data_IF_721495296867
#
_entry.id   IF_721495296867
#
_cell.length_a   1.000
_cell.length_b   1.000
_cell.length_c   1.000
_cell.angle_alpha   90.00
_cell.angle_beta   90.00
_cell.angle_gamma   90.00
#
_symmetry.space_group_name_H-M   'P 1'
#
loop_
_entity.id
_entity.type
_entity.pdbx_description
1 polymer ?
#
# COMPACT_ATOMS: atom_id res chain seq x y z
N UNK A 1 -52.64 -15.31 -39.99
CA UNK A 1 -53.06 -16.41 -41.31
C UNK A 1 -52.25 -16.30 -42.10
N UNK A 2 -51.42 -17.56 -42.86
CA UNK A 2 -51.32 -18.03 -42.75
C UNK A 2 -50.08 -19.25 -43.15
N UNK A 3 -49.68 -20.39 -43.03
CA UNK A 3 -48.07 -20.65 -42.78
C UNK A 3 -47.32 -21.82 -43.39
N UNK A 4 -46.27 -22.08 -43.23
CA UNK A 4 -45.41 -22.92 -43.59
C UNK A 4 -45.01 -23.82 -44.55
N UNK A 5 -44.61 -24.31 -45.10
CA UNK A 5 -43.38 -25.76 -44.42
C UNK A 5 -41.75 -24.87 -44.61
N UNK A 6 -41.07 -26.37 -43.54
CA UNK A 6 -41.67 -27.31 -43.08
C UNK A 6 -40.37 -28.64 -43.71
N UNK A 7 -39.36 -28.40 -43.34
CA UNK A 7 -38.21 -29.77 -43.18
C UNK A 7 -36.96 -29.95 -42.30
N UNK A 8 -37.50 -31.52 -41.55
CA UNK A 8 -36.61 -31.77 -40.63
C UNK A 8 -35.29 -32.91 -41.69
N UNK A 9 -34.32 -32.98 -40.47
CA UNK A 9 -33.64 -34.20 -41.18
C UNK A 9 -32.57 -34.22 -40.17
N UNK A 10 -32.44 -35.84 -39.93
CA UNK A 10 -32.08 -36.49 -38.84
C UNK A 10 -30.59 -36.94 -38.77
N UNK A 11 -29.58 -36.99 -38.04
CA UNK A 11 -28.31 -37.12 -38.49
C UNK A 11 -27.95 -37.27 -37.07
N UNK A 12 -26.97 -39.06 -36.71
CA UNK A 12 -26.85 -39.89 -35.98
C UNK A 12 -25.88 -39.37 -35.12
N UNK A 13 -26.07 -40.20 -34.16
CA UNK A 13 -24.99 -40.03 -32.81
C UNK A 13 -24.08 -41.34 -33.16
N UNK A 14 -23.00 -41.28 -32.45
CA UNK A 14 -22.43 -42.28 -32.18
C UNK A 14 -21.69 -41.75 -30.83
N UNK A 15 -21.54 -42.68 -29.94
CA UNK A 15 -21.12 -42.61 -28.50
C UNK A 15 -19.47 -43.76 -28.09
N UNK A 16 -19.09 -43.21 -27.79
CA UNK A 16 -17.73 -43.68 -27.09
C UNK A 16 -16.64 -42.55 -27.09
N UNK A 17 -15.73 -42.32 -25.95
CA UNK A 17 -15.34 -43.13 -24.72
C UNK A 17 -15.67 -42.73 -23.30
N UNK A 18 -16.01 -43.31 -22.57
CA UNK A 18 -16.04 -43.20 -21.32
C UNK A 18 -14.63 -44.05 -20.48
N UNK A 19 -14.19 -43.69 -19.19
CA UNK A 19 -13.43 -44.91 -18.50
C UNK A 19 -11.78 -44.96 -18.50
N UNK A 20 -11.28 -43.93 -18.34
CA UNK A 20 -9.96 -44.82 -17.37
C UNK A 20 -9.35 -43.62 -16.70
N UNK A 21 -8.54 -43.59 -15.45
CA UNK A 21 -8.65 -44.74 -14.45
C UNK A 21 -8.30 -44.05 -12.98
N UNK A 22 -8.99 -43.52 -11.72
CA UNK A 22 -8.65 -43.68 -10.95
C UNK A 22 -8.42 -44.85 -9.97
N UNK A 23 -6.98 -45.56 -9.66
CA UNK A 23 -6.27 -46.10 -9.10
C UNK A 23 -5.12 -46.45 -9.48
N UNK A 24 -4.14 -45.80 -7.59
CA UNK A 24 -2.94 -46.44 -7.13
C UNK A 24 -2.83 -45.58 -5.88
N UNK A 25 -3.82 -45.91 -4.99
CA UNK A 25 -3.14 -45.46 -3.66
C UNK A 25 -2.32 -46.80 -3.01
N UNK A 26 -1.54 -46.93 -2.09
CA UNK A 26 -0.79 -48.16 -1.57
C UNK A 26 0.51 -48.84 -2.18
N UNK A 27 1.78 -48.01 -1.77
CA UNK A 27 2.79 -49.00 -0.77
C UNK A 27 3.51 -47.79 -0.21
N UNK A 28 3.40 -48.21 1.23
CA UNK A 28 4.47 -49.00 1.84
C UNK A 28 5.74 -48.18 1.37
N UNK A 29 6.55 -47.31 2.82
CA UNK A 29 6.58 -47.09 3.83
C UNK A 29 7.69 -48.06 4.38
N UNK A 30 8.67 -46.70 4.66
CA UNK A 30 10.06 -47.24 5.47
C UNK A 30 10.62 -46.46 6.24
N UNK A 31 10.16 -46.22 7.73
CA UNK A 31 10.86 -45.31 8.53
C UNK A 31 12.06 -46.36 9.28
N UNK A 32 13.48 -45.89 9.23
CA UNK A 32 14.48 -46.39 10.25
C UNK A 32 15.49 -45.26 10.18
N UNK A 33 16.37 -45.57 11.01
CA UNK A 33 16.19 -44.44 12.26
C UNK A 33 17.50 -43.46 12.47
N UNK A 34 16.75 -42.42 13.46
CA UNK A 34 17.99 -41.66 14.22
C UNK A 34 19.00 -42.27 14.73
N UNK A 35 20.16 -42.09 14.85
CA UNK A 35 21.42 -42.40 15.92
C UNK A 35 22.63 -41.91 15.38
N UNK A 36 23.06 -41.13 16.94
CA UNK A 36 24.67 -41.02 16.52
C UNK A 36 24.87 -39.46 17.22
N UNK A 37 24.36 -39.94 18.55
CA UNK A 37 24.80 -38.10 19.80
C UNK A 37 26.08 -38.55 20.30
N UNK A 38 26.87 -37.45 20.27
CA UNK A 38 28.40 -37.70 20.94
C UNK A 38 28.44 -36.20 21.18
N UNK A 39 28.49 -35.81 22.09
CA UNK A 39 29.64 -34.76 22.97
C UNK A 39 30.02 -33.90 22.40
N UNK A 40 29.75 -32.36 23.19
CA UNK A 40 30.33 -31.21 22.96
C UNK A 40 31.61 -31.00 23.76
N UNK A 41 32.65 -30.35 23.28
CA UNK A 41 33.42 -29.60 24.19
C UNK A 41 33.47 -28.51 24.83
N UNK A 42 33.95 -28.31 25.76
CA UNK A 42 33.89 -26.81 26.48
C UNK A 42 34.48 -25.90 25.81
N UNK A 43 34.58 -24.55 26.46
CA UNK A 43 34.95 -23.52 26.53
C UNK A 43 36.03 -23.21 26.14
N UNK A 44 36.92 -22.30 24.61
CA UNK A 44 38.25 -22.13 24.58
C UNK A 44 37.95 -20.29 24.75
N UNK A 45 38.92 -19.60 24.94
CA UNK A 45 39.10 -18.39 25.42
C UNK A 45 39.10 -17.18 23.58
N UNK A 46 38.35 -16.53 24.78
CA UNK A 46 38.76 -15.03 23.59
C UNK A 46 39.99 -14.25 23.78
N UNK A 47 40.00 -14.00 22.05
CA UNK A 47 41.07 -13.07 21.71
C UNK A 47 41.04 -12.16 21.78
N UNK A 48 41.27 -11.06 22.07
CA UNK A 48 41.24 -9.07 22.57
C UNK A 48 41.88 -9.03 21.27
N UNK A 49 40.73 -7.85 20.55
CA UNK A 49 40.61 -6.98 19.36
C UNK A 49 42.12 -6.40 19.29
N UNK A 50 43.06 -6.81 18.51
CA UNK A 50 44.39 -5.69 18.19
C UNK A 50 44.12 -3.97 17.90
N UNK A 51 44.46 -3.68 18.44
CA UNK A 51 44.31 -1.93 18.06
C UNK A 51 45.69 -1.84 16.59
N UNK A 52 45.04 -1.42 15.46
CA UNK A 52 45.48 -0.72 14.48
C UNK A 52 44.99 0.43 13.73
N UNK A 53 45.94 1.22 14.02
CA UNK A 53 46.01 2.51 13.14
C UNK A 53 45.55 2.39 11.93
N UNK A 54 44.45 3.16 11.06
CA UNK A 54 44.93 3.68 9.75
C UNK A 54 44.19 5.02 9.79
N UNK A 55 45.00 5.97 9.75
CA UNK A 55 44.98 7.46 9.12
C UNK A 55 44.87 7.32 7.58
N UNK A 56 43.92 8.64 7.23
CA UNK A 56 44.20 9.67 6.25
C UNK A 56 42.88 9.93 5.64
N UNK A 57 42.55 11.24 5.77
CA UNK A 57 42.31 12.25 4.58
C UNK A 57 41.01 12.10 4.18
N UNK A 58 39.71 12.98 4.07
CA UNK A 58 39.43 14.05 2.94
C UNK A 58 38.05 15.32 4.44
N UNK A 59 39.00 16.15 4.37
CA UNK A 59 39.01 17.69 3.02
C UNK A 59 37.41 17.49 2.48
N UNK A 60 36.55 18.69 3.19
CA UNK A 60 36.80 20.41 3.96
C UNK A 60 35.68 20.86 4.35
N UNK A 61 35.32 21.68 4.44
CA UNK A 61 36.02 23.09 4.22
C UNK A 61 35.17 24.61 4.52
N UNK A 62 36.28 25.32 5.55
CA UNK A 62 35.64 26.78 5.65
C UNK A 62 34.51 27.10 6.49
N UNK A 63 35.24 28.38 7.92
CA UNK A 63 34.69 28.78 9.09
C UNK A 63 35.07 29.77 9.03
N UNK A 64 35.76 30.85 8.93
CA UNK A 64 36.57 31.86 9.32
C UNK A 64 36.50 32.27 11.01
N UNK A 65 37.63 32.62 11.60
CA UNK A 65 38.07 32.96 12.83
C UNK A 65 38.92 34.08 12.15
N UNK A 66 38.54 35.73 12.99
CA UNK A 66 38.87 36.68 13.16
C UNK A 66 39.93 36.59 14.18
N UNK A 67 41.21 37.15 14.19
CA UNK A 67 42.30 37.50 15.03
C UNK A 67 42.92 39.12 15.08
N UNK A 68 42.77 39.36 15.70
CA UNK A 68 42.88 40.99 16.18
C UNK A 68 44.00 41.02 17.51
N UNK A 69 45.00 41.83 17.79
CA UNK A 69 46.18 41.74 18.40
C UNK A 69 46.28 42.06 19.67
N UNK A 70 46.93 41.31 20.83
CA UNK A 70 47.47 41.76 21.69
C UNK A 70 48.03 40.67 22.39
N UNK A 71 49.72 40.41 22.32
CA UNK A 71 50.30 39.53 22.92
C UNK A 71 50.06 39.32 24.50
N UNK A 72 50.67 38.19 24.70
CA UNK A 72 51.75 37.60 25.88
C UNK A 72 51.85 36.27 26.38
N UNK A 73 53.02 35.65 25.93
CA UNK A 73 52.78 34.05 26.28
C UNK A 73 54.16 34.14 27.55
N UNK A 74 53.27 33.21 28.41
CA UNK A 74 54.00 33.00 29.48
C UNK A 74 53.22 31.46 29.33
N UNK A 75 54.45 30.48 29.25
CA UNK A 75 54.63 29.00 29.93
C UNK A 75 54.49 29.10 31.23
N UNK A 76 53.48 28.24 31.99
CA UNK A 76 53.85 27.88 33.39
C UNK A 76 53.63 26.18 33.74
N UNK A 77 55.18 25.38 33.35
CA UNK A 77 54.68 24.08 34.51
C UNK A 77 54.47 24.48 35.34
N UNK A 78 53.57 23.07 35.41
CA UNK A 78 53.49 22.99 37.01
C UNK A 78 52.87 21.28 37.22
N UNK A 79 53.72 20.63 38.31
CA UNK A 79 53.88 19.10 38.51
C UNK A 79 52.54 18.45 38.98
N UNK A 80 52.38 17.32 39.42
CA UNK A 80 51.63 16.44 39.97
C UNK A 80 51.55 16.63 41.07
N UNK A 81 49.90 16.36 41.76
CA UNK A 81 49.91 16.96 43.27
C UNK A 81 48.51 15.76 42.98
N UNK A 82 48.01 14.23 43.92
CA UNK A 82 47.14 13.15 43.69
C UNK A 82 46.49 13.72 45.12
N UNK A 83 45.68 13.76 45.40
CA UNK A 83 44.31 13.86 46.31
C UNK A 83 42.95 13.03 45.76
N UNK A 84 42.60 12.24 46.93
CA UNK A 84 41.50 11.30 46.54
C UNK A 84 40.31 11.95 47.55
N UNK A 85 39.42 12.50 47.38
CA UNK A 85 38.48 12.85 48.11
C UNK A 85 36.92 12.03 47.72
N UNK A 86 35.95 11.52 48.59
CA UNK A 86 34.53 11.38 48.36
C UNK A 86 33.96 12.25 47.77
N UNK A 87 32.60 11.79 47.16
CA UNK A 87 31.76 13.22 46.60
C UNK A 87 30.46 12.88 45.98
N UNK A 88 29.82 12.33 46.72
CA UNK A 88 28.48 11.88 46.00
C UNK A 88 27.84 12.73 45.34
N UNK A 89 28.16 12.65 44.07
CA UNK A 89 27.02 13.00 42.73
C UNK A 89 25.65 12.44 42.86
N UNK A 90 25.14 13.28 43.33
CA UNK A 90 23.44 12.90 42.98
C UNK A 90 23.32 13.43 41.14
N UNK A 91 22.87 11.55 41.01
CA UNK A 91 22.76 11.82 39.71
C UNK A 91 21.32 12.38 39.24
N UNK A 92 21.76 13.75 38.58
CA UNK A 92 20.50 14.54 37.83
C UNK A 92 19.68 13.40 36.67
N UNK A 93 18.58 13.46 37.67
CA UNK A 93 17.43 12.37 36.95
C UNK A 93 17.02 13.50 35.96
N UNK A 94 17.69 12.70 34.86
CA UNK A 94 17.37 13.14 33.12
C UNK A 94 16.34 13.03 32.75
N UNK A 95 15.18 13.81 33.11
CA UNK A 95 13.49 13.28 33.12
C UNK A 95 13.68 12.89 31.60
N UNK A 96 13.43 11.52 31.49
CA UNK A 96 13.00 10.72 30.32
C UNK A 96 11.89 11.69 29.71
N UNK A 97 12.05 12.99 29.01
CA UNK A 97 10.97 13.38 28.04
C UNK A 97 9.98 12.15 26.84
N UNK A 98 9.20 11.36 27.84
CA UNK A 98 8.46 10.23 27.07
C UNK A 98 7.42 11.18 25.73
N UNK A 99 8.51 11.32 25.39
CA UNK A 99 7.29 11.70 24.14
C UNK A 99 5.49 11.10 23.71
N UNK A 100 5.15 11.98 23.92
CA UNK A 100 3.49 11.49 24.36
C UNK A 100 3.23 11.27 22.72
N UNK A 101 3.50 9.95 22.63
CA UNK A 101 2.57 9.28 21.18
C UNK A 101 1.19 10.02 21.41
N UNK A 102 0.94 11.16 19.99
CA UNK A 102 -0.27 11.65 20.16
C UNK A 102 -1.77 10.30 20.24
N UNK A 103 -2.43 11.11 21.29
CA UNK A 103 -3.64 10.11 21.46
C UNK A 103 -4.75 10.07 20.29
N UNK A 104 -5.07 8.98 19.91
CA UNK A 104 -5.82 9.14 19.06
C UNK A 104 -7.31 9.29 19.48
N UNK A 105 -8.16 10.11 19.08
CA UNK A 105 -9.08 10.75 19.75
C UNK A 105 -10.43 9.48 19.72
N UNK A 106 -10.46 9.25 18.72
CA UNK A 106 -10.98 7.09 19.03
C UNK A 106 -10.32 6.27 18.82
N UNK A 107 -11.05 5.41 19.68
CA UNK A 107 -10.10 4.17 19.45
C UNK A 107 -10.32 2.83 18.19
N UNK A 108 -9.60 2.35 17.47
CA UNK A 108 -9.85 1.69 16.40
C UNK A 108 -10.68 0.69 16.55
N UNK A 109 -11.48 0.09 15.69
CA UNK A 109 -12.84 -0.15 15.64
C UNK A 109 -13.06 -1.01 14.10
N UNK A 110 -13.14 -1.96 13.88
CA UNK A 110 -13.55 -2.15 12.60
C UNK A 110 -14.46 -1.80 11.72
N UNK A 111 -15.72 -1.55 12.31
CA UNK A 111 -16.78 -0.67 12.13
C UNK A 111 -16.78 0.25 11.76
N UNK A 112 -15.89 0.91 12.47
CA UNK A 112 -15.60 2.71 12.31
C UNK A 112 -14.64 2.80 10.95
N UNK A 113 -13.84 1.87 10.83
CA UNK A 113 -13.65 2.16 9.20
C UNK A 113 -14.35 1.87 8.06
N UNK A 114 -15.54 1.15 8.16
CA UNK A 114 -16.32 0.11 7.54
C UNK A 114 -17.51 1.70 7.72
N UNK A 115 -17.58 2.49 8.73
CA UNK A 115 -18.14 3.65 8.69
C UNK A 115 -18.04 4.38 7.87
N UNK A 116 -16.77 4.88 7.71
CA UNK A 116 -16.12 6.04 7.12
C UNK A 116 -16.19 5.79 5.47
N UNK A 117 -16.41 4.48 5.25
CA UNK A 117 -16.16 3.94 3.87
C UNK A 117 -17.56 3.66 3.31
N UNK A 118 -18.58 3.72 4.23
CA UNK A 118 -20.29 4.19 4.01
C UNK A 118 -20.95 5.43 3.82
N UNK A 119 -20.13 6.26 4.41
CA UNK A 119 -20.39 7.76 4.70
C UNK A 119 -19.65 8.31 3.08
N UNK A 120 -18.61 7.65 3.02
CA UNK A 120 -17.74 8.38 1.68
C UNK A 120 -18.67 7.80 0.23
N UNK A 121 -19.08 6.57 0.24
CA UNK A 121 -19.70 6.21 -0.62
C UNK A 121 -21.27 6.30 -0.79
N UNK A 122 -21.75 6.98 0.61
CA UNK A 122 -23.48 7.56 0.13
C UNK A 122 -22.99 9.00 -0.15
N UNK A 123 -22.20 9.66 0.23
CA UNK A 123 -22.31 11.05 -0.25
C UNK A 123 -21.48 11.44 -1.82
N UNK A 124 -20.54 10.40 -2.37
CA UNK A 124 -20.20 10.34 -3.64
C UNK A 124 -21.00 9.98 -4.19
N UNK A 125 -22.21 8.70 -4.32
CA UNK A 125 -22.88 8.40 -4.95
C UNK A 125 -24.12 9.25 -5.06
N UNK A 126 -24.87 9.87 -4.03
CA UNK A 126 -25.41 11.12 -3.73
C UNK A 126 -25.45 11.92 -4.49
N UNK A 127 -24.21 12.35 -4.70
CA UNK A 127 -23.95 13.43 -5.65
C UNK A 127 -24.21 12.97 -7.60
N UNK A 128 -23.65 11.73 -7.36
CA UNK A 128 -23.70 11.04 -9.03
C UNK A 128 -25.41 11.25 -9.45
N UNK A 129 -26.11 10.53 -8.02
CA UNK A 129 -28.05 10.45 -8.54
C UNK A 129 -27.98 11.84 -8.56
N UNK A 130 -27.53 12.67 -7.87
CA UNK A 130 -28.34 14.30 -8.24
C UNK A 130 -27.82 14.94 -9.31
N UNK A 131 -26.34 14.23 -9.64
CA UNK A 131 -26.53 15.11 -11.29
C UNK A 131 -26.90 14.19 -12.41
N UNK A 132 -27.86 13.40 -12.03
CA UNK A 132 -27.86 12.50 -13.25
C UNK A 132 -27.13 11.09 -13.87
N UNK A 133 -26.19 10.86 -12.97
CA UNK A 133 -25.03 10.20 -13.92
C UNK A 133 -25.52 8.93 -14.77
N UNK A 134 -24.70 9.46 -16.18
CA UNK A 134 -24.05 8.53 -16.62
C UNK A 134 -22.70 8.07 -17.10
N UNK A 135 -22.51 6.25 -16.72
CA UNK A 135 -21.24 6.14 -16.51
C UNK A 135 -20.41 6.05 -17.91
N UNK A 136 -20.80 5.88 -18.79
CA UNK A 136 -20.36 5.56 -19.75
C UNK A 136 -19.82 6.87 -20.79
N UNK A 137 -20.67 7.98 -20.67
CA UNK A 137 -20.66 9.22 -20.89
C UNK A 137 -19.59 9.89 -19.60
N UNK A 138 -18.94 9.68 -18.81
CA UNK A 138 -17.97 10.52 -17.94
C UNK A 138 -16.86 10.86 -19.40
N UNK A 139 -16.56 12.12 -19.03
CA UNK A 139 -15.57 12.05 -19.91
C UNK A 139 -15.64 12.63 -21.30
N UNK A 140 -16.74 12.83 -22.06
CA UNK A 140 -17.03 13.37 -23.06
C UNK A 140 -16.62 14.73 -23.45
N UNK A 141 -17.00 15.47 -22.13
CA UNK A 141 -17.17 16.78 -22.79
C UNK A 141 -16.59 17.48 -20.95
N UNK A 142 -16.39 18.59 -21.04
CA UNK A 142 -16.11 19.45 -19.53
C UNK A 142 -17.19 19.64 -18.59
N UNK A 143 -19.00 19.29 -19.11
CA UNK A 143 -19.99 19.26 -18.19
C UNK A 143 -20.15 18.30 -17.60
N UNK A 144 -19.96 17.15 -18.57
CA UNK A 144 -19.96 15.50 -17.95
C UNK A 144 -18.68 14.82 -16.91
N UNK A 145 -17.30 15.62 -16.74
CA UNK A 145 -16.25 15.28 -15.84
C UNK A 145 -16.46 16.36 -14.60
N UNK A 146 -17.28 17.64 -15.01
CA UNK A 146 -17.42 18.32 -13.65
C UNK A 146 -18.31 17.41 -13.27
N UNK A 147 -19.41 17.07 -13.57
CA UNK A 147 -20.83 16.40 -12.93
C UNK A 147 -20.29 15.28 -12.41
N UNK A 148 -19.76 14.59 -12.79
CA UNK A 148 -19.86 12.71 -12.60
C UNK A 148 -18.41 12.67 -12.58
N UNK A 149 -17.26 13.06 -12.21
CA UNK A 149 -15.63 12.73 -11.91
C UNK A 149 -15.51 13.99 -10.95
N UNK A 150 -15.46 15.03 -11.19
CA UNK A 150 -14.83 16.27 -9.98
C UNK A 150 -15.79 16.70 -9.21
N UNK A 151 -16.84 16.98 -9.25
CA UNK A 151 -18.11 17.30 -8.07
C UNK A 151 -18.13 16.53 -6.86
N UNK A 152 -18.53 14.81 -7.07
CA UNK A 152 -18.56 13.64 -6.25
C UNK A 152 -17.38 13.62 -5.62
N UNK A 153 -16.39 13.75 -6.47
CA UNK A 153 -14.83 13.43 -5.66
C UNK A 153 -14.57 14.64 -4.50
N UNK A 154 -15.17 16.30 -4.87
CA UNK A 154 -14.75 16.78 -4.00
C UNK A 154 -15.70 17.00 -2.86
N UNK A 155 -16.90 16.10 -3.22
CA UNK A 155 -17.98 16.26 -1.77
C UNK A 155 -17.09 15.34 -0.93
N UNK A 156 -16.83 14.36 -1.56
CA UNK A 156 -15.94 12.73 -0.85
C UNK A 156 -15.06 13.28 -0.08
N UNK A 157 -13.87 14.39 -0.82
CA UNK A 157 -12.82 14.64 0.07
C UNK A 157 -13.28 15.84 1.03
N UNK A 158 -14.31 16.42 0.62
CA UNK A 158 -14.49 17.17 2.00
C UNK A 158 -15.40 16.23 3.64
N UNK A 159 -15.94 15.24 3.07
CA UNK A 159 -16.84 14.46 3.91
C UNK A 159 -15.44 13.54 4.70
N UNK A 160 -14.48 12.84 4.22
CA UNK A 160 -13.90 11.52 4.45
C UNK A 160 -12.19 12.65 5.34
N UNK A 161 -12.14 13.99 4.60
CA UNK A 161 -11.15 15.06 5.61
C UNK A 161 -12.12 15.30 7.23
N UNK A 162 -13.69 15.42 7.10
CA UNK A 162 -13.76 15.47 8.28
C UNK A 162 -13.95 14.53 8.89
N UNK A 163 -14.52 13.40 8.12
CA UNK A 163 -14.57 11.81 9.71
C UNK A 163 -13.04 11.78 9.87
N UNK A 164 -12.35 11.75 8.97
CA UNK A 164 -10.43 11.32 9.81
C UNK A 164 -9.99 12.37 11.11
N UNK A 165 -10.37 13.18 10.95
CA UNK A 165 -10.05 14.55 11.70
C UNK A 165 -11.39 14.71 12.77
N UNK A 166 -12.33 13.97 12.70
CA UNK A 166 -13.21 13.39 14.11
C UNK A 166 -12.57 12.51 15.06
N UNK A 167 -11.99 11.34 14.19
CA UNK A 167 -11.55 10.01 14.46
C UNK A 167 -10.16 10.48 14.99
N UNK A 168 -9.33 11.78 14.70
CA UNK A 168 -8.07 11.72 14.97
C UNK A 168 -6.83 10.92 14.57
N UNK A 169 -7.50 10.31 13.46
CA UNK A 169 -6.80 9.01 12.80
C UNK A 169 -5.42 9.25 11.34
N UNK A 170 -5.45 10.98 11.36
CA UNK A 170 -4.76 11.49 10.56
C UNK A 170 -3.20 10.65 10.36
N UNK A 171 -2.27 10.74 11.27
CA UNK A 171 -0.87 10.23 11.71
C UNK A 171 -0.81 8.98 10.92
N UNK A 172 -1.94 7.73 11.71
CA UNK A 172 -1.71 6.79 11.37
C UNK A 172 -2.07 6.14 10.10
N UNK A 173 -2.82 6.78 9.85
CA UNK A 173 -3.38 6.73 8.17
C UNK A 173 -2.37 6.85 6.74
N UNK A 174 -1.60 7.90 7.42
CA UNK A 174 -0.97 8.81 6.27
C UNK A 174 0.95 8.15 6.31
N UNK A 175 1.21 7.25 7.40
CA UNK A 175 2.37 6.91 7.88
C UNK A 175 1.96 5.15 8.50
N UNK A 176 2.73 4.59 7.64
CA UNK A 176 3.33 3.28 7.98
C UNK A 176 3.79 2.90 9.61
N UNK A 177 3.15 2.47 10.39
CA UNK A 177 3.76 1.84 11.61
C UNK A 177 4.51 0.77 11.90
N UNK A 178 4.02 -0.37 11.43
CA UNK A 178 4.63 -1.50 10.65
C UNK A 178 6.31 -1.63 10.46
N UNK A 179 7.01 -2.44 10.38
CA UNK A 179 8.31 -2.38 9.19
C UNK A 179 8.01 -2.75 7.83
N UNK A 180 8.82 -1.64 7.29
CA UNK A 180 8.69 -1.15 5.38
C UNK A 180 9.52 -2.27 5.22
N UNK A 181 9.10 -2.87 4.19
CA UNK A 181 9.04 -4.44 3.18
C UNK A 181 10.47 -3.57 2.79
N UNK A 182 11.28 -5.00 1.70
CA UNK A 182 12.21 -4.91 1.36
C UNK A 182 12.11 -3.94 -0.07
N UNK A 183 13.24 -3.35 -0.16
CA UNK A 183 13.28 -1.81 -1.43
C UNK A 183 13.32 -3.01 -2.93
N UNK A 184 13.56 -3.80 -3.21
CA UNK A 184 12.85 -4.60 -4.22
C UNK A 184 11.34 -4.69 -4.53
N UNK A 185 10.30 -4.68 -3.51
CA UNK A 185 9.02 -4.55 -3.68
C UNK A 185 8.58 -2.99 -4.33
N UNK A 186 9.31 -1.77 -4.29
CA UNK A 186 9.32 -0.79 -5.59
C UNK A 186 8.79 -1.48 -7.14
N UNK A 187 9.56 -2.21 -7.60
CA UNK A 187 9.64 -2.95 -8.66
C UNK A 187 8.17 -2.73 -9.06
N UNK A 188 6.67 -3.32 -8.38
CA UNK A 188 5.51 -3.20 -9.12
C UNK A 188 5.40 -2.14 -9.20
N UNK A 189 4.81 -1.06 -7.98
CA UNK A 189 4.59 0.41 -8.09
C UNK A 189 5.57 1.49 -9.33
N UNK A 190 6.44 1.13 -9.01
CA UNK A 190 7.79 1.37 -10.61
C UNK A 190 6.88 1.26 -11.89
N UNK A 191 6.63 -0.27 -12.56
CA UNK A 191 6.12 -0.71 -13.20
C UNK A 191 4.43 0.00 -14.13
N UNK A 192 3.81 -0.43 -12.47
CA UNK A 192 2.84 0.68 -13.01
C UNK A 192 2.29 2.17 -13.45
N UNK A 193 3.39 2.42 -13.25
CA UNK A 193 3.71 3.81 -13.24
C UNK A 193 3.87 4.18 -14.54
N UNK A 194 5.03 3.45 -14.83
CA UNK A 194 5.57 3.43 -16.46
C UNK A 194 4.26 2.86 -16.98
N UNK A 195 3.54 1.89 -16.76
CA UNK A 195 2.11 1.44 -17.42
C UNK A 195 1.27 2.81 -17.88
N UNK A 196 1.39 3.64 -16.49
CA UNK A 196 0.21 5.12 -16.91
C UNK A 196 0.98 5.71 -17.75
N UNK A 197 2.32 6.11 -17.67
CA UNK A 197 2.76 7.22 -18.40
C UNK A 197 2.81 6.15 -20.00
N UNK A 198 3.05 5.44 -20.18
CA UNK A 198 3.06 4.64 -21.55
C UNK A 198 1.75 5.22 -21.54
N UNK A 199 0.47 4.70 -21.09
CA UNK A 199 -0.83 4.69 -21.91
C UNK A 199 -1.13 6.54 -22.10
N UNK A 200 -0.27 7.33 -21.06
CA UNK A 200 -0.34 8.74 -21.64
C UNK A 200 0.01 8.96 -23.17
N UNK A 201 1.51 8.75 -23.38
CA UNK A 201 2.16 8.89 -24.74
C UNK A 201 0.95 7.90 -25.94
N UNK A 202 0.74 7.03 -25.43
CA UNK A 202 0.32 6.18 -27.15
C UNK A 202 -1.31 6.23 -27.03
N UNK A 203 -1.92 6.77 -26.08
CA UNK A 203 -3.44 6.86 -26.11
C UNK A 203 -3.71 8.10 -26.55
N UNK A 204 -5.01 8.28 -27.25
CA UNK A 204 -5.66 9.67 -28.08
C UNK A 204 -6.05 10.65 -26.61
N UNK A 205 -4.96 11.91 -26.91
CA UNK A 205 -5.59 12.49 -26.09
C UNK A 205 -5.78 14.32 -26.75
N UNK A 206 -6.59 14.26 -28.47
CA UNK A 206 -6.62 15.24 -28.86
C UNK A 206 -7.71 16.24 -28.63
N UNK A 207 -8.72 15.36 -28.32
CA UNK A 207 -9.85 15.54 -27.59
C UNK A 207 -9.58 16.52 -26.44
N UNK A 208 -8.88 16.43 -25.50
CA UNK A 208 -8.40 17.52 -24.14
C UNK A 208 -8.47 18.50 -23.94
N UNK A 209 -10.18 19.64 -23.95
CA UNK A 209 -9.47 20.76 -23.63
C UNK A 209 -8.43 21.18 -22.62
N UNK A 210 -8.16 22.68 -22.54
CA UNK A 210 -7.77 22.85 -21.10
C UNK A 210 -8.30 22.76 -20.13
N UNK A 211 -9.94 23.46 -19.63
CA UNK A 211 -10.49 22.78 -18.84
C UNK A 211 -10.87 21.49 -18.55
N UNK A 212 -10.93 20.72 -19.65
CA UNK A 212 -10.57 19.21 -19.12
C UNK A 212 -9.71 18.48 -18.61
N UNK A 213 -8.44 19.16 -19.27
CA UNK A 213 -7.38 18.62 -18.48
C UNK A 213 -7.41 19.43 -17.07
N UNK A 214 -7.84 20.54 -16.75
CA UNK A 214 -7.72 21.02 -15.07
C UNK A 214 -8.69 20.06 -14.49
N UNK A 215 -9.54 19.66 -15.14
CA UNK A 215 -10.70 18.81 -14.18
C UNK A 215 -10.30 17.34 -13.93
N UNK A 216 -9.49 16.77 -15.24
CA UNK A 216 -9.46 15.49 -14.98
C UNK A 216 -8.03 15.69 -14.05
N UNK A 217 -7.03 16.48 -14.27
CA UNK A 217 -6.06 16.58 -12.83
C UNK A 217 -6.60 16.71 -11.50
N UNK A 218 -7.31 17.79 -11.66
CA UNK A 218 -7.78 17.59 -10.16
C UNK A 218 -8.74 16.65 -9.54
N UNK A 219 -9.95 16.19 -10.39
CA UNK A 219 -10.69 15.22 -9.88
C UNK A 219 -9.56 13.80 -9.66
N UNK A 220 -8.35 13.67 -10.56
CA UNK A 220 -7.25 12.40 -10.42
C UNK A 220 -6.35 12.80 -9.32
N UNK A 221 -6.43 14.00 -8.87
CA UNK A 221 -5.65 14.32 -7.09
C UNK A 221 -6.74 13.84 -5.82
N UNK A 222 -8.34 14.32 -6.31
CA UNK A 222 -9.09 13.96 -5.18
C UNK A 222 -9.12 12.60 -5.31
N UNK A 223 -9.07 11.71 -6.15
CA UNK A 223 -9.63 10.10 -6.24
C UNK A 223 -8.72 9.47 -5.59
N UNK A 224 -7.17 9.76 -5.87
CA UNK A 224 -6.37 9.36 -5.58
C UNK A 224 -6.07 9.43 -3.93
N UNK A 225 -6.76 10.97 -3.54
CA UNK A 225 -6.41 11.58 -1.80
C UNK A 225 -7.82 10.27 -1.50
N UNK A 226 -8.92 10.32 -1.60
CA UNK A 226 -10.39 9.78 -1.58
C UNK A 226 -9.93 8.55 -1.27
N UNK A 227 -10.19 7.74 -2.15
CA UNK A 227 -9.81 6.26 -1.87
C UNK A 227 -8.72 5.37 -1.47
N UNK A 228 -7.73 6.24 -1.57
CA UNK A 228 -6.41 5.46 -0.44
C UNK A 228 -6.81 6.07 0.77
N UNK A 229 -7.35 6.72 1.29
CA UNK A 229 -7.18 7.92 2.59
C UNK A 229 -8.74 6.42 3.05
N UNK A 230 -9.68 6.69 2.60
CA UNK A 230 -10.77 5.55 3.09
C UNK A 230 -10.24 3.91 3.62
N UNK A 231 -9.65 3.73 2.08
CA UNK A 231 -9.56 2.27 2.06
C UNK A 231 -8.07 1.96 2.53
N UNK A 232 -6.99 2.51 2.33
CA UNK A 232 -5.54 2.28 2.78
C UNK A 232 -5.13 3.47 4.19
N UNK A 233 -6.07 4.30 4.63
CA UNK A 233 -6.17 5.06 5.47
C UNK A 233 -6.43 4.11 6.58
N UNK A 234 -8.07 4.73 6.58
CA UNK A 234 -8.75 4.46 7.46
C UNK A 234 -9.50 3.34 7.77
N UNK A 235 -9.93 2.30 7.09
CA UNK A 235 -9.77 0.97 6.69
C UNK A 235 -8.89 -0.02 7.24
N UNK A 236 -7.37 0.38 7.16
CA UNK A 236 -6.14 -0.39 7.65
C UNK A 236 -6.33 0.22 8.79
N UNK A 237 -6.30 1.12 9.48
CA UNK A 237 -6.29 1.49 10.88
C UNK A 237 -7.36 0.80 11.33
N UNK A 238 -8.82 0.57 11.52
CA UNK A 238 -9.66 -0.11 11.96
C UNK A 238 -9.54 -1.13 11.76
N UNK A 239 -8.56 -1.89 10.68
CA UNK A 239 -8.61 -3.44 10.42
C UNK A 239 -7.19 -4.15 10.90
N UNK A 240 -6.24 -3.36 11.44
CA UNK A 240 -5.24 -4.02 11.97
C UNK A 240 -6.14 -4.00 13.67
N UNK A 241 -7.14 -3.14 14.17
CA UNK A 241 -8.02 -3.44 15.43
C UNK A 241 -8.03 -5.31 15.76
N UNK A 242 -8.06 -5.81 14.60
CA UNK A 242 -8.84 -7.30 14.84
C UNK A 242 -8.65 -8.39 14.06
N UNK A 243 -7.54 -8.16 13.08
CA UNK A 243 -6.71 -8.86 12.01
C UNK A 243 -5.25 -8.93 11.90
N UNK A 244 -4.94 -10.57 12.05
CA UNK A 244 -3.58 -10.45 11.48
C UNK A 244 -3.45 -9.10 9.86
N UNK A 245 -2.05 -8.88 9.44
CA UNK A 245 -1.83 -8.07 7.94
C UNK A 245 -2.13 -9.05 7.28
N UNK A 246 -2.30 -10.25 6.60
CA UNK A 246 -2.82 -10.91 6.01
C UNK A 246 -4.82 -10.43 5.54
N UNK A 247 -5.13 -10.38 6.45
CA UNK A 247 -6.62 -10.19 6.58
C UNK A 247 -6.82 -8.22 6.21
N UNK A 248 -5.80 -7.63 7.03
CA UNK A 248 -5.89 -6.03 6.93
C UNK A 248 -5.53 -5.81 5.05
N UNK A 249 -4.80 -6.28 4.80
CA UNK A 249 -4.75 -6.20 3.17
C UNK A 249 -5.54 -6.86 2.70
N UNK A 250 -6.37 -8.24 2.34
CA UNK A 250 -7.17 -8.84 1.98
C UNK A 250 -8.46 -8.12 1.94
N UNK A 251 -8.73 -7.43 3.32
CA UNK A 251 -10.40 -6.48 3.34
C UNK A 251 -10.25 -5.28 2.87
N UNK A 252 -8.82 -4.60 3.14
CA UNK A 252 -8.77 -3.50 2.66
C UNK A 252 -8.76 -3.18 0.95
N UNK A 253 -7.98 -4.33 0.56
CA UNK A 253 -8.23 -4.19 -1.18
C UNK A 253 -9.69 -4.73 -2.03
N UNK A 254 -9.94 -5.87 -0.71
CA UNK A 254 -11.66 -6.30 -1.65
C UNK A 254 -12.78 -4.99 -1.23
N UNK A 255 -12.56 -4.38 -0.27
CA UNK A 255 -13.83 -3.19 -0.03
C UNK A 255 -13.17 -2.43 -1.24
N UNK A 256 -11.76 -2.21 -1.55
CA UNK A 256 -11.86 -1.29 -2.68
C UNK A 256 -12.36 -1.42 -4.08
N UNK A 257 -12.19 -2.91 -4.41
CA UNK A 257 -12.86 -3.96 -5.25
C UNK A 257 -13.87 -3.64 -5.13
N UNK A 258 -14.99 -3.34 -4.44
CA UNK A 258 -16.30 -3.16 -3.96
C UNK A 258 -16.45 -1.89 -4.37
N UNK A 259 -16.04 -0.80 -3.77
CA UNK A 259 -16.68 0.05 -3.94
C UNK A 259 -16.76 0.63 -5.62
N UNK A 260 -16.27 -0.34 -6.50
CA UNK A 260 -16.25 -0.72 -7.78
C UNK A 260 -17.65 -0.83 -8.78
N UNK A 261 -18.05 -1.61 -7.89
CA UNK A 261 -19.23 -3.00 -8.21
C UNK A 261 -20.58 -1.98 -8.48
N UNK A 262 -20.87 -0.52 -7.75
CA UNK A 262 -22.14 -0.07 -8.44
C UNK A 262 -21.92 0.86 -9.63
N UNK A 263 -21.07 0.48 -10.01
CA UNK A 263 -20.38 1.08 -11.37
C UNK A 263 -21.54 0.54 -12.41
N UNK A 264 -21.70 -0.47 -12.08
CA UNK A 264 -23.01 -1.89 -12.49
C UNK A 264 -24.22 -1.47 -13.38
N UNK A 265 -24.53 -0.80 -12.24
CA UNK A 265 -25.93 -0.27 -12.12
C UNK A 265 -26.28 1.33 -12.75
N UNK A 266 -25.16 1.87 -13.03
CA UNK A 266 -25.00 3.19 -13.23
C UNK A 266 -24.46 3.72 -15.16
N UNK A 267 -24.04 2.46 -15.49
CA UNK A 267 -23.70 2.22 -16.79
C UNK A 267 -23.10 1.22 -17.75
N UNK A 268 -22.34 0.84 -16.65
CA UNK A 268 -21.59 -0.47 -17.36
C UNK A 268 -22.00 -2.26 -17.44
N UNK A 269 -23.33 -1.98 -16.77
CA UNK A 269 -24.13 -3.69 -16.48
C UNK A 269 -23.22 -4.32 -16.03
N UNK A 270 -23.50 -5.95 -16.47
CA UNK A 270 -22.89 -6.85 -15.71
C UNK A 270 -21.54 -6.69 -15.75
N UNK A 271 -20.81 -6.53 -17.79
CA UNK A 271 -19.26 -5.92 -17.52
C UNK A 271 -18.58 -5.65 -16.30
N UNK A 272 -18.99 -4.18 -15.72
CA UNK A 272 -18.35 -3.75 -14.29
C UNK A 272 -18.03 -4.70 -13.34
N UNK A 273 -18.31 -6.12 -13.27
CA UNK A 273 -18.02 -6.91 -11.97
C UNK A 273 -16.78 -7.23 -12.37
N UNK A 274 -16.21 -6.88 -13.42
CA UNK A 274 -14.89 -7.02 -13.82
C UNK A 274 -13.92 -6.12 -13.49
N UNK A 275 -14.21 -4.80 -13.11
CA UNK A 275 -14.00 -4.13 -12.86
C UNK A 275 -13.49 -4.09 -10.96
N UNK A 276 -14.37 -4.78 -10.24
CA UNK A 276 -13.97 -5.17 -8.94
C UNK A 276 -12.86 -5.99 -8.43
N UNK A 277 -12.30 -7.01 -9.80
CA UNK A 277 -11.48 -8.04 -9.34
C UNK A 277 -9.90 -7.00 -10.27
N UNK A 278 -10.06 -6.14 -11.44
CA UNK A 278 -9.29 -5.27 -11.71
C UNK A 278 -8.81 -4.21 -10.79
N UNK A 279 -9.74 -3.85 -9.87
CA UNK A 279 -8.86 -2.93 -9.12
C UNK A 279 -8.75 -3.60 -7.56
N UNK A 280 -9.18 -4.60 -6.95
CA UNK A 280 -8.77 -5.78 -6.22
C UNK A 280 -7.12 -6.02 -6.97
N UNK A 281 -6.98 -6.46 -7.78
CA UNK A 281 -5.61 -6.60 -8.35
C UNK A 281 -4.35 -5.36 -8.10
N UNK A 282 -4.94 -4.05 -8.96
CA UNK A 282 -4.01 -2.58 -8.58
C UNK A 282 -4.16 -2.55 -6.94
N UNK A 283 -5.29 -2.57 -6.65
CA UNK A 283 -5.53 -2.07 -4.82
C UNK A 283 -4.17 -3.12 -4.34
N UNK A 284 -3.76 -3.89 -4.83
CA UNK A 284 -2.82 -5.07 -4.16
C UNK A 284 -1.67 -4.14 -4.47
N UNK A 285 -1.37 -3.49 -5.37
CA UNK A 285 0.23 -2.23 -5.72
C UNK A 285 0.33 -1.38 -4.70
N UNK A 286 -0.72 -0.89 -4.88
CA UNK A 286 -0.99 0.75 -3.29
C UNK A 286 -1.21 0.11 -1.69
N UNK A 287 -1.41 -1.13 -2.11
CA UNK A 287 -0.75 -1.31 -0.15
C UNK A 287 0.01 -1.76 -0.51
N UNK A 288 0.84 -2.45 -1.01
CA UNK A 288 2.58 -2.98 -1.08
C UNK A 288 3.02 -1.49 -1.36
N UNK A 289 2.46 -0.38 -2.03
CA UNK A 289 3.39 0.94 -1.89
C UNK A 289 3.41 1.23 -1.03
N UNK A 290 2.27 1.19 0.06
CA UNK A 290 2.20 2.04 1.08
C UNK A 290 3.32 1.49 2.14
N UNK A 291 3.26 0.04 2.30
CA UNK A 291 4.01 -0.60 3.08
C UNK A 291 5.56 -0.84 2.72
N UNK A 292 6.00 -0.44 1.48
CA UNK A 292 7.22 -0.50 1.26
C UNK A 292 7.78 1.44 1.28
N UNK A 293 7.26 1.83 1.26
CA UNK A 293 7.28 3.54 1.26
C UNK A 293 7.39 4.13 2.40
N UNK A 294 6.46 3.46 3.20
CA UNK A 294 6.16 3.67 4.39
C UNK A 294 5.22 5.09 4.98
N UNK A 295 4.82 5.00 3.64
CA UNK A 295 3.62 6.23 3.47
C UNK A 295 2.32 6.49 2.51
N UNK A 296 1.46 7.05 2.60
CA UNK A 296 0.00 6.38 1.71
C UNK A 296 0.16 7.46 0.74
N UNK A 297 0.98 8.55 0.71
CA UNK A 297 1.31 9.59 -0.28
C UNK A 297 1.62 8.87 -1.51
N UNK A 298 2.47 8.32 -1.62
CA UNK A 298 2.97 7.83 -3.02
C UNK A 298 2.04 6.88 -3.12
N UNK A 299 1.12 6.25 -3.08
CA UNK A 299 -0.26 5.33 -3.45
C UNK A 299 -1.30 6.29 -3.67
N UNK A 300 -1.51 7.53 -3.16
CA UNK A 300 -2.65 8.45 -3.42
C UNK A 300 -2.15 8.97 -4.79
N UNK A 301 -0.79 9.44 -4.94
CA UNK A 301 -0.19 10.06 -6.23
C UNK A 301 -0.20 9.14 -7.68
N UNK A 302 0.53 7.66 -7.20
CA UNK A 302 0.28 6.60 -8.38
C UNK A 302 -1.09 6.23 -8.64
N UNK A 303 -2.46 6.51 -7.56
CA UNK A 303 -3.61 6.22 -7.75
C UNK A 303 -3.90 7.37 -9.34
N UNK A 304 -4.37 8.60 -8.30
CA UNK A 304 -4.26 9.30 -9.36
C UNK A 304 -3.10 9.67 -10.85
N UNK A 305 -2.31 9.39 -10.81
CA UNK A 305 -1.50 9.06 -11.90
C UNK A 305 -1.80 7.75 -12.71
N UNK A 306 -2.37 6.87 -12.54
CA UNK A 306 -3.19 6.06 -13.22
C UNK A 306 -4.64 6.02 -13.62
N UNK A 307 -5.88 6.60 -12.54
CA UNK A 307 -6.71 6.99 -13.07
C UNK A 307 -6.86 8.33 -14.16
N UNK A 308 -5.80 9.37 -13.90
CA UNK A 308 -5.48 10.08 -14.93
C UNK A 308 -5.40 9.35 -16.27
N UNK A 309 -4.07 8.76 -16.54
CA UNK A 309 -4.01 7.94 -17.16
C UNK A 309 -5.05 7.16 -18.34
N UNK A 310 -5.87 6.76 -17.61
CA UNK A 310 -6.75 6.30 -17.97
C UNK A 310 -8.00 7.22 -19.18
N UNK A 311 -8.64 8.41 -17.80
CA UNK A 311 -9.24 8.99 -17.99
C UNK A 311 -8.65 10.23 -19.50
N UNK A 312 -7.55 10.12 -19.41
CA UNK A 312 -7.01 11.53 -20.54
C UNK A 312 -7.24 10.52 -21.98
N UNK A 313 -6.93 9.62 -21.85
CA UNK A 313 -6.93 8.68 -23.55
C UNK A 313 -8.43 8.14 -23.82
N UNK A 314 -8.75 8.69 -24.97
CA UNK A 314 -10.11 8.29 -25.77
C UNK A 314 -10.10 6.59 -25.74
N UNK A 315 -9.06 5.77 -25.80
CA UNK A 315 -8.89 4.20 -25.25
C UNK A 315 -8.06 4.05 -24.71
N UNK A 316 -8.28 3.08 -23.73
CA UNK A 316 -7.10 2.74 -23.29
C UNK A 316 -6.33 1.35 -24.06
N UNK A 317 -5.13 1.48 -24.22
CA UNK A 317 -4.13 0.56 -24.47
C UNK A 317 -4.05 -0.71 -24.02
N UNK A 318 -3.96 -1.65 -25.28
CA UNK A 318 -3.82 -3.01 -24.80
C UNK A 318 -2.57 -3.21 -23.34
N UNK A 319 -1.70 -2.50 -23.96
CA UNK A 319 -0.80 -2.54 -22.80
C UNK A 319 -0.67 -2.25 -21.05
N UNK A 320 -1.56 -1.05 -21.12
CA UNK A 320 -2.28 -0.38 -20.39
C UNK A 320 -3.22 -1.39 -19.34
N UNK A 321 -4.10 -2.20 -19.91
CA UNK A 321 -4.67 -3.39 -19.39
C UNK A 321 -4.21 -4.76 -19.61
N UNK A 322 -3.65 -5.18 -20.87
CA UNK A 322 -2.53 -6.69 -19.84
C UNK A 322 -1.41 -6.42 -18.79
N UNK A 323 -0.75 -5.07 -19.15
CA UNK A 323 -0.06 -4.47 -17.78
C UNK A 323 0.02 -4.43 -16.63
N UNK A 324 -1.18 -4.03 -16.57
CA UNK A 324 -2.08 -4.05 -15.44
C UNK A 324 -2.44 -5.27 -14.39
N UNK A 325 -3.27 -5.87 -15.24
CA UNK A 325 -3.29 -7.43 -15.09
C UNK A 325 -2.17 -8.16 -14.11
N UNK A 326 -1.29 -8.16 -14.86
CA UNK A 326 0.06 -8.86 -15.08
C UNK A 326 0.80 -8.53 -13.64
N UNK A 327 0.63 -7.49 -13.16
CA UNK A 327 1.62 -6.40 -12.39
C UNK A 327 0.68 -6.61 -11.13
N UNK A 328 -0.63 -6.81 -11.63
CA UNK A 328 -1.54 -6.82 -10.07
C UNK A 328 -1.72 -8.59 -9.50
N UNK A 329 -1.75 -9.55 -10.49
CA UNK A 329 -1.18 -11.01 -10.44
C UNK A 329 0.21 -11.11 -9.40
N UNK A 330 0.97 -10.50 -9.71
CA UNK A 330 2.24 -10.65 -9.01
C UNK A 330 2.27 -9.81 -7.95
N UNK A 331 1.34 -8.68 -7.88
CA UNK A 331 1.27 -7.64 -5.96
C UNK A 331 0.46 -8.59 -5.53
N UNK A 332 -0.80 -9.11 -5.83
CA UNK A 332 -0.98 -10.24 -5.23
C UNK A 332 -0.53 -11.24 -4.13
N UNK A 333 0.29 -12.29 -5.10
CA UNK A 333 0.94 -12.78 -4.95
C UNK A 333 2.21 -12.73 -4.02
N UNK A 334 3.01 -11.18 -4.16
CA UNK A 334 3.77 -11.07 -3.15
C UNK A 334 3.14 -10.53 -1.70
N UNK A 335 2.05 -9.80 -1.77
CA UNK A 335 1.15 -8.97 -0.99
C UNK A 335 1.26 -10.70 0.03
N UNK A 336 0.31 -12.35 -0.59
CA UNK A 336 0.25 -13.04 -0.07
C UNK A 336 1.58 -13.46 0.88
N UNK A 337 2.58 -13.50 -0.08
CA UNK A 337 3.82 -14.34 0.82
C UNK A 337 4.62 -13.66 1.63
N UNK A 338 4.63 -11.95 1.73
CA UNK A 338 4.91 -11.48 2.78
C UNK A 338 4.34 -11.32 3.58
N UNK A 339 2.81 -11.00 4.05
CA UNK A 339 2.13 -10.92 4.76
C UNK A 339 1.47 -12.20 5.74
N UNK A 340 1.48 -13.44 4.87
CA UNK A 340 2.14 -14.52 5.75
C UNK A 340 3.04 -14.61 6.56
N UNK A 341 4.49 -14.63 5.76
CA UNK A 341 5.78 -14.65 6.42
C UNK A 341 5.35 -13.63 8.28
N UNK A 342 5.01 -12.52 7.89
CA UNK A 342 4.87 -11.53 8.89
C UNK A 342 3.83 -12.12 10.18
N UNK A 343 2.81 -12.70 9.74
CA UNK A 343 1.91 -13.56 10.38
C UNK A 343 2.09 -14.61 10.69
N UNK A 344 3.40 -15.26 10.26
CA UNK A 344 3.82 -16.94 11.17
C UNK A 344 4.99 -15.77 12.26
N UNK A 345 5.93 -15.30 11.81
CA UNK A 345 6.73 -14.46 12.91
C UNK A 345 5.96 -13.88 13.93
N UNK A 346 4.99 -13.28 13.46
CA UNK A 346 3.99 -12.63 14.82
C UNK A 346 3.42 -13.76 15.89
N UNK A 347 3.58 -14.96 15.25
CA UNK A 347 2.68 -16.36 16.00
C UNK A 347 3.79 -16.92 16.65
N UNK A 348 5.02 -17.09 15.96
CA UNK A 348 6.36 -17.53 16.36
C UNK A 348 6.79 -16.84 18.12
N UNK A 349 7.07 -15.48 17.49
CA UNK A 349 7.87 -14.49 18.93
C UNK A 349 6.61 -14.49 19.86
N UNK A 350 5.04 -14.62 19.89
CA UNK A 350 4.04 -14.95 21.62
C UNK A 350 4.02 -15.89 21.87
N UNK A 351 4.49 -17.33 21.16
CA UNK A 351 4.63 -18.77 21.64
C UNK A 351 5.86 -18.71 22.61
N UNK A 352 7.17 -17.98 22.04
CA UNK A 352 8.25 -17.97 22.63
C UNK A 352 8.05 -17.21 23.80
N UNK A 353 7.12 -15.89 23.90
CA UNK A 353 7.07 -14.99 24.83
C UNK A 353 5.81 -15.71 26.21
N UNK A 354 5.41 -16.85 25.83
CA UNK A 354 4.59 -17.43 26.79
C UNK A 354 4.99 -19.00 27.39
N UNK A 355 6.16 -19.10 26.95
CA UNK A 355 6.69 -20.54 27.48
C UNK A 355 7.98 -20.06 28.34
#
# INVERSE_FOLDING_TARGET
>A
MAPVPGHQLRGRIPRHHAARLVRRAHSAGRIRPAEGMRRRPGPSACPLPRVSDRMMLTTGVAGAIRLGPGGRVCASTNTSTLEPLDGTRTREERTMTTTSEPTLRVAPRVWLGVLALVIYLAVFYGVWIFNGIDYLHIGDDEDTLFKWYFAPLLAGTIVITIVVSIYGWWRPSLFETRKRLPGWVWILPGLLALAAVANLFAGDTSRLTPTMLLLLVAGSVLVGFNEELVTRGQLVVALRSRFGELGVWFFSTLLFGLIHLPNTLFGTGVAGISQVGITFLIGSVFYLLRRVSGTLIFAMVLHGLWDFSTFAAAKATDFAGFGGLAIGIAAVIVAIVLTRRESRADKAARTTAAA
#
